data_IF_557476104667
#
_entry.id   IF_557476104667
#
_cell.length_a   1.000
_cell.length_b   1.000
_cell.length_c   1.000
_cell.angle_alpha   90.00
_cell.angle_beta   90.00
_cell.angle_gamma   90.00
#
_symmetry.space_group_name_H-M   'P 1'
#
loop_
_entity.id
_entity.type
_entity.pdbx_description
1 polymer ?
#
# COMPACT_ATOMS: atom_id res chain seq x y z
N UNK A 1 -45.33 31.29 -30.65
CA UNK A 1 -44.83 29.91 -31.12
C UNK A 1 -43.68 29.89 -30.69
N UNK A 2 -42.89 28.62 -29.68
CA UNK A 2 -41.90 28.56 -29.50
C UNK A 2 -41.64 27.12 -30.89
N UNK A 3 -40.62 26.62 -31.24
CA UNK A 3 -39.49 25.55 -30.73
C UNK A 3 -38.20 26.14 -30.87
N UNK A 4 -37.08 25.90 -30.47
CA UNK A 4 -36.67 24.69 -29.65
C UNK A 4 -35.50 23.84 -28.98
N UNK A 5 -35.55 23.82 -27.75
CA UNK A 5 -34.43 23.49 -26.92
C UNK A 5 -33.16 22.61 -27.78
N UNK A 6 -31.83 22.52 -27.79
CA UNK A 6 -31.05 21.37 -27.31
C UNK A 6 -30.07 21.91 -26.27
N UNK A 7 -30.33 21.73 -24.45
CA UNK A 7 -29.77 21.35 -23.87
C UNK A 7 -28.55 20.46 -24.04
N UNK A 8 -27.49 20.58 -24.51
CA UNK A 8 -26.14 19.52 -24.40
C UNK A 8 -26.44 19.13 -22.84
N UNK A 9 -27.11 17.99 -22.45
CA UNK A 9 -26.43 17.68 -21.00
C UNK A 9 -25.06 16.66 -21.12
N UNK A 10 -24.17 17.74 -21.04
CA UNK A 10 -22.62 16.52 -20.42
C UNK A 10 -23.04 15.69 -19.25
N UNK A 11 -23.31 14.46 -20.09
CA UNK A 11 -23.31 13.85 -18.34
C UNK A 11 -22.23 13.57 -18.22
N UNK A 12 -21.58 14.40 -16.91
CA UNK A 12 -20.73 14.39 -16.15
C UNK A 12 -20.68 13.45 -15.44
N UNK A 13 -20.91 12.00 -15.64
CA UNK A 13 -20.51 11.39 -15.19
C UNK A 13 -19.30 10.87 -14.48
N UNK A 14 -19.43 11.73 -13.08
CA UNK A 14 -18.35 11.67 -12.21
C UNK A 14 -18.25 10.35 -11.53
N UNK A 15 -17.51 9.50 -11.71
CA UNK A 15 -16.93 8.61 -11.14
C UNK A 15 -17.18 9.36 -9.67
N UNK A 16 -17.09 8.47 -8.56
CA UNK A 16 -16.64 8.82 -7.48
C UNK A 16 -14.98 9.06 -7.38
N UNK A 17 -14.37 10.11 -7.04
CA UNK A 17 -12.78 10.13 -7.15
C UNK A 17 -12.79 9.41 -6.05
N UNK A 18 -12.32 7.96 -6.48
CA UNK A 18 -11.74 7.50 -4.68
C UNK A 18 -10.85 8.24 -3.78
N UNK A 19 -10.83 8.13 -2.59
CA UNK A 19 -10.57 8.57 -1.59
C UNK A 19 -9.08 7.92 -1.30
N UNK A 20 -7.99 9.21 -1.63
CA UNK A 20 -6.66 8.39 -1.93
C UNK A 20 -6.06 8.64 -0.77
N UNK A 21 -5.19 8.45 0.78
CA UNK A 21 -4.87 9.16 1.52
C UNK A 21 -3.03 8.51 1.98
N UNK A 22 -2.24 9.30 1.73
CA UNK A 22 -0.97 8.99 1.77
C UNK A 22 -0.93 9.29 3.38
N UNK A 23 -0.14 8.69 4.50
CA UNK A 23 0.74 8.65 5.38
C UNK A 23 1.70 7.67 5.77
N UNK A 24 2.09 8.32 6.74
CA UNK A 24 2.97 7.27 7.25
C UNK A 24 2.18 6.23 8.48
N UNK A 25 2.87 4.81 8.18
CA UNK A 25 2.27 3.85 8.55
C UNK A 25 2.08 3.76 10.25
N UNK A 26 0.78 3.80 11.05
CA UNK A 26 0.67 3.00 12.09
C UNK A 26 0.95 1.76 12.48
N UNK A 27 1.24 1.50 13.69
CA UNK A 27 1.78 -0.07 14.21
C UNK A 27 0.51 -1.00 13.41
N UNK A 28 -0.89 -0.89 13.38
CA UNK A 28 -1.65 -1.62 12.80
C UNK A 28 -1.53 -1.69 11.23
N UNK A 29 -1.05 -0.89 10.61
CA UNK A 29 -0.55 -1.17 9.24
C UNK A 29 0.60 -1.66 9.06
N UNK A 30 1.79 -1.33 9.92
CA UNK A 30 2.55 -2.47 9.67
C UNK A 30 2.38 -3.96 10.14
N UNK A 31 1.81 -4.38 10.57
CA UNK A 31 1.21 -5.37 11.04
C UNK A 31 0.59 -5.88 9.95
N UNK A 32 -0.32 -4.97 9.31
CA UNK A 32 -0.78 -5.58 7.34
C UNK A 32 0.07 -5.99 6.46
N UNK A 33 1.13 -4.78 6.98
CA UNK A 33 2.08 -4.87 5.53
C UNK A 33 2.95 -6.12 5.68
N UNK A 34 3.14 -6.64 7.23
CA UNK A 34 4.17 -8.38 7.26
C UNK A 34 3.01 -9.17 7.05
N UNK A 35 1.80 -9.07 7.19
CA UNK A 35 1.21 -10.15 6.62
C UNK A 35 1.17 -10.25 5.15
N UNK A 36 0.66 -9.13 4.37
CA UNK A 36 0.88 -8.79 2.91
C UNK A 36 2.18 -9.24 2.37
N UNK A 37 3.52 -8.86 2.96
CA UNK A 37 4.90 -9.63 2.48
C UNK A 37 5.18 -11.06 2.41
N UNK A 38 4.20 -11.72 3.46
CA UNK A 38 4.29 -13.13 3.82
C UNK A 38 3.41 -13.79 2.69
N UNK A 39 2.07 -13.33 2.37
CA UNK A 39 1.67 -14.04 1.23
C UNK A 39 2.41 -13.61 0.10
N UNK A 40 3.43 -12.29 -0.40
CA UNK A 40 3.80 -11.92 -1.60
C UNK A 40 5.16 -13.16 -1.65
N UNK A 41 6.12 -12.58 -0.42
CA UNK A 41 6.99 -13.05 -0.89
C UNK A 41 7.50 -14.36 -0.20
N UNK A 42 6.64 -15.02 0.53
CA UNK A 42 6.70 -16.29 0.80
C UNK A 42 5.95 -17.77 0.05
N UNK A 43 4.18 -17.14 0.14
CA UNK A 43 3.67 -17.88 -0.50
C UNK A 43 3.05 -17.97 -1.69
N UNK A 44 3.22 -16.63 -2.94
CA UNK A 44 2.83 -16.76 -4.09
C UNK A 44 4.67 -16.64 -4.50
N UNK A 45 5.41 -16.30 -4.24
CA UNK A 45 6.89 -16.49 -4.73
C UNK A 45 7.40 -16.79 -4.38
N UNK A 46 7.61 -17.87 -3.17
CA UNK A 46 8.18 -18.57 -2.78
C UNK A 46 10.07 -18.63 -2.36
N UNK A 47 9.86 -17.20 -2.51
CA UNK A 47 11.51 -16.67 -1.88
C UNK A 47 12.07 -16.25 -0.50
N UNK A 48 10.82 -16.55 0.35
CA UNK A 48 11.01 -16.94 1.98
C UNK A 48 10.81 -18.28 2.08
N UNK A 49 10.88 -18.62 3.03
CA UNK A 49 10.43 -19.20 4.23
C UNK A 49 8.76 -19.38 4.25
N UNK A 50 7.93 -20.35 4.40
CA UNK A 50 6.91 -20.12 4.60
C UNK A 50 6.51 -20.31 6.38
N UNK A 51 6.15 -18.77 7.13
CA UNK A 51 6.39 -18.92 8.26
C UNK A 51 4.52 -19.45 9.05
N UNK A 52 4.90 -19.99 10.34
CA UNK A 52 3.16 -20.62 10.57
C UNK A 52 2.44 -19.28 11.11
N UNK A 53 3.05 -18.21 11.73
CA UNK A 53 2.65 -17.13 12.08
C UNK A 53 2.16 -15.86 11.16
N UNK A 54 2.15 -16.35 9.60
CA UNK A 54 1.61 -16.10 8.69
C UNK A 54 2.03 -14.29 8.39
N UNK A 55 3.40 -14.12 8.52
CA UNK A 55 4.04 -12.68 9.20
C UNK A 55 5.29 -12.86 8.69
N UNK A 56 5.91 -12.13 7.46
CA UNK A 56 7.49 -11.61 6.92
C UNK A 56 8.06 -10.50 7.80
N UNK A 57 8.96 -10.62 8.78
CA UNK A 57 9.31 -9.58 9.49
C UNK A 57 11.03 -9.63 9.43
N UNK A 58 11.52 -8.76 9.19
CA UNK A 58 13.54 -8.70 9.37
C UNK A 58 14.01 -7.38 10.78
N UNK A 59 15.11 -7.66 10.78
CA UNK A 59 15.50 -6.73 11.61
C UNK A 59 15.65 -4.88 11.41
N UNK A 60 15.87 -4.51 9.35
CA UNK A 60 15.72 -3.84 9.39
C UNK A 60 14.18 -2.91 9.13
N UNK A 61 13.04 -3.97 9.76
CA UNK A 61 11.90 -3.34 10.23
C UNK A 61 11.63 -2.95 11.37
N UNK A 62 12.62 -2.68 12.26
CA UNK A 62 12.97 -1.84 13.79
C UNK A 62 13.09 -0.70 13.45
N UNK A 63 13.53 0.30 12.15
CA UNK A 63 13.60 1.33 12.02
C UNK A 63 13.30 1.65 10.40
N UNK A 64 13.33 0.65 9.77
CA UNK A 64 12.37 1.23 8.14
C UNK A 64 10.77 2.11 8.53
N UNK A 65 11.32 3.31 7.94
CA UNK A 65 9.94 4.04 8.14
C UNK A 65 9.06 3.34 7.05
N UNK A 66 7.79 3.25 7.09
CA UNK A 66 6.59 2.70 6.27
C UNK A 66 5.84 3.94 5.96
N UNK A 67 5.68 3.95 4.93
CA UNK A 67 4.06 4.69 4.09
C UNK A 67 3.55 4.19 3.59
N UNK A 68 2.26 4.22 3.69
CA UNK A 68 1.00 3.32 3.57
C UNK A 68 0.06 4.35 2.48
N UNK A 69 -0.37 3.86 1.05
CA UNK A 69 -1.73 4.12 0.04
C UNK A 69 -2.77 3.69 1.25
N UNK A 70 -3.54 4.47 1.26
CA UNK A 70 -5.43 3.71 2.00
C UNK A 70 -6.07 4.78 0.75
N UNK A 71 -6.61 3.35 -0.22
CA UNK A 71 -7.92 3.87 -0.88
C UNK A 71 -9.36 3.67 -0.66
N UNK A 72 -10.06 4.60 -0.35
CA UNK A 72 -11.61 4.17 0.35
C UNK A 72 -11.42 3.62 1.57
N UNK A 73 -10.09 3.84 2.12
CA UNK A 73 -10.56 3.19 3.57
C UNK A 73 -9.61 1.54 3.94
N UNK A 74 -8.94 1.48 2.68
CA UNK A 74 -8.73 -0.04 2.55
C UNK A 74 -6.85 0.28 2.55
N UNK A 75 -6.93 -0.43 3.10
CA UNK A 75 -4.88 -0.07 2.54
C UNK A 75 -4.56 -0.63 0.93
N UNK A 76 -4.20 0.34 0.48
CA UNK A 76 -3.84 -0.39 -1.43
C UNK A 76 -1.94 -0.81 -1.37
N UNK A 77 -1.64 -0.42 -0.81
CA UNK A 77 -0.20 -0.75 -0.83
C UNK A 77 0.42 0.08 -0.04
N UNK A 78 2.35 0.12 0.32
CA UNK A 78 2.94 0.94 1.04
C UNK A 78 4.24 0.94 0.67
N UNK A 79 5.29 1.34 0.90
CA UNK A 79 6.77 1.80 0.74
C UNK A 79 7.30 1.76 1.90
N UNK A 80 8.61 0.79 1.97
CA UNK A 80 9.38 0.83 2.94
C UNK A 80 10.72 1.61 2.45
N UNK A 81 10.92 2.50 3.34
CA UNK A 81 12.45 3.23 3.26
C UNK A 81 13.37 3.00 4.07
N UNK A 82 14.59 2.52 4.03
CA UNK A 82 15.38 2.52 4.30
C UNK A 82 16.42 3.59 5.22
N UNK A 83 16.09 3.89 6.14
CA UNK A 83 17.32 5.85 6.28
C UNK A 83 18.45 5.37 6.65
N UNK A 84 19.65 6.21 5.71
CA UNK A 84 20.76 5.77 5.59
C UNK A 84 21.80 6.10 7.19
N UNK A 85 20.78 6.72 8.35
CA UNK A 85 21.50 7.00 9.02
C UNK A 85 21.37 5.37 10.06
N UNK A 86 20.91 4.14 9.30
CA UNK A 86 20.47 2.77 10.30
C UNK A 86 22.16 1.93 9.98
N UNK A 87 22.85 2.49 9.20
CA UNK A 87 24.65 2.13 8.74
C UNK A 87 24.14 0.28 8.09
N UNK A 88 23.12 -0.27 8.03
CA UNK A 88 22.90 -1.21 7.68
C UNK A 88 21.73 -1.44 6.78
N UNK A 89 22.55 -1.76 5.32
CA UNK A 89 21.36 -1.98 4.28
C UNK A 89 21.60 -3.12 3.58
N UNK A 90 20.66 -3.92 3.40
CA UNK A 90 20.54 -5.32 2.92
C UNK A 90 20.22 -5.32 1.18
N UNK A 91 21.73 -5.50 0.96
CA UNK A 91 21.66 -5.69 -0.58
C UNK A 91 21.37 -6.73 -1.10
N UNK A 92 21.45 -7.56 -0.16
CA UNK A 92 20.83 -8.95 -1.08
C UNK A 92 19.25 -9.37 -0.86
N UNK A 93 18.58 -8.31 -0.18
CA UNK A 93 17.19 -8.91 -0.49
C UNK A 93 16.20 -8.55 -1.12
N UNK A 94 16.35 -8.97 -2.63
CA UNK A 94 15.36 -8.59 -3.79
C UNK A 94 16.01 -9.76 -4.43
#
# INVERSE_FOLDING_TARGET
MQPGQDLIHGNDGTSSASRMVLREATEQDRQAIYRSRHDVYAIELGQHGIHPEGVLKNHLDDFNRYFVAVVDGQLAGYISITPPEGGEYSLDSY
#
